data_IF_424724220340
#
_entry.id   IF_424724220340
#
_cell.length_a   1.000
_cell.length_b   1.000
_cell.length_c   1.000
_cell.angle_alpha   90.00
_cell.angle_beta   90.00
_cell.angle_gamma   90.00
#
_symmetry.space_group_name_H-M   'P 1'
#
loop_
_entity.id
_entity.type
_entity.pdbx_description
1 polymer ?
#
# COMPACT_ATOMS: atom_id res chain seq x y z
N UNK A 1 -40.89 -35.67 25.86
CA UNK A 1 -40.98 -36.43 25.01
C UNK A 1 -40.76 -36.58 23.64
N UNK A 2 -39.61 -35.78 22.80
CA UNK A 2 -39.96 -36.14 21.08
C UNK A 2 -38.53 -35.73 20.67
N UNK A 3 -38.15 -36.74 20.36
CA UNK A 3 -36.57 -36.82 19.60
C UNK A 3 -36.65 -36.31 18.12
N UNK A 4 -35.90 -35.36 17.43
CA UNK A 4 -36.07 -35.30 16.53
C UNK A 4 -34.66 -35.06 15.88
N UNK A 5 -33.75 -35.98 15.83
CA UNK A 5 -32.13 -35.62 15.21
C UNK A 5 -32.40 -35.18 13.70
N UNK A 6 -32.07 -34.33 12.39
CA UNK A 6 -32.06 -35.00 11.34
C UNK A 6 -30.39 -33.98 11.45
N UNK A 7 -29.93 -35.53 10.95
CA UNK A 7 -27.79 -34.94 10.82
C UNK A 7 -27.66 -33.87 8.98
N UNK A 8 -26.66 -33.63 9.01
CA UNK A 8 -25.16 -33.52 7.89
C UNK A 8 -26.12 -31.84 7.07
N UNK A 9 -25.01 -31.45 7.42
CA UNK A 9 -24.15 -30.46 6.00
C UNK A 9 -23.18 -30.03 6.14
N UNK A 10 -22.24 -30.68 6.13
CA UNK A 10 -20.76 -30.15 6.53
C UNK A 10 -20.29 -29.96 5.58
N UNK A 11 -20.78 -28.83 4.44
CA UNK A 11 -19.45 -28.07 3.16
C UNK A 11 -18.48 -27.38 3.89
N UNK A 12 -17.78 -28.55 3.76
CA UNK A 12 -16.23 -27.97 4.19
C UNK A 12 -15.58 -27.50 2.57
N UNK A 13 -15.62 -26.26 2.78
CA UNK A 13 -15.26 -25.41 1.53
C UNK A 13 -13.43 -25.36 1.69
N UNK A 14 -13.44 -26.77 1.46
CA UNK A 14 -11.38 -26.78 1.23
C UNK A 14 -10.90 -25.57 -0.17
N UNK A 15 -10.92 -25.02 -0.03
CA UNK A 15 -10.69 -24.03 -0.73
C UNK A 15 -9.00 -24.22 -0.64
N UNK A 16 -7.90 -25.38 -1.53
CA UNK A 16 -6.64 -25.78 -1.57
C UNK A 16 -5.65 -24.59 -1.54
N UNK A 17 -5.23 -24.42 -0.38
CA UNK A 17 -3.89 -23.74 -0.14
C UNK A 17 -2.90 -24.06 -0.99
N UNK A 18 -3.17 -24.06 -2.53
CA UNK A 18 -1.33 -24.36 -2.81
C UNK A 18 -0.66 -23.22 -3.13
N UNK A 19 0.56 -23.59 -2.20
CA UNK A 19 1.57 -22.50 -2.40
C UNK A 19 2.33 -21.06 -2.06
N UNK A 20 2.03 -20.89 -0.91
CA UNK A 20 2.61 -19.85 0.08
C UNK A 20 2.94 -21.00 1.40
N UNK A 21 4.40 -21.83 1.13
CA UNK A 21 5.50 -22.16 1.69
C UNK A 21 6.45 -21.31 1.30
N UNK A 22 7.09 -20.05 2.04
CA UNK A 22 7.82 -19.21 2.27
C UNK A 22 7.83 -18.96 3.49
N UNK A 23 8.69 -20.18 4.40
CA UNK A 23 8.90 -19.81 5.35
C UNK A 23 10.35 -18.97 5.46
N UNK A 24 10.22 -17.52 5.09
CA UNK A 24 10.91 -16.32 5.03
C UNK A 24 10.24 -15.66 5.24
N UNK A 25 10.54 -14.57 6.60
CA UNK A 25 10.37 -13.27 7.34
C UNK A 25 10.80 -12.08 5.71
N UNK A 26 9.54 -12.18 5.08
CA UNK A 26 9.81 -10.86 4.12
C UNK A 26 10.42 -9.87 5.02
N UNK A 27 12.14 -9.84 5.00
CA UNK A 27 12.68 -8.78 4.60
C UNK A 27 12.32 -7.60 3.44
N UNK A 28 12.12 -6.17 4.51
CA UNK A 28 11.45 -5.75 3.15
C UNK A 28 12.99 -5.08 2.64
N UNK A 29 13.25 -5.77 1.30
CA UNK A 29 14.25 -5.32 0.89
C UNK A 29 14.49 -3.71 0.40
N UNK A 30 15.31 -3.44 1.38
CA UNK A 30 15.46 -1.86 0.80
C UNK A 30 16.76 -1.73 -0.32
N UNK A 31 15.74 -2.05 -1.79
CA UNK A 31 17.05 -1.67 -3.07
C UNK A 31 16.93 -0.41 -2.79
N UNK A 32 18.71 0.15 -2.24
CA UNK A 32 19.08 1.24 -2.74
C UNK A 32 18.74 1.63 -4.51
N UNK A 33 18.02 2.74 -4.61
CA UNK A 33 17.74 2.82 -6.11
C UNK A 33 19.17 4.20 -6.33
N UNK A 34 20.09 3.17 -6.71
CA UNK A 34 21.32 3.73 -7.22
C UNK A 34 20.95 4.90 -8.19
N UNK A 35 20.42 5.92 -8.56
CA UNK A 35 20.14 7.32 -9.43
C UNK A 35 21.72 7.07 -10.03
N UNK A 36 21.42 7.36 -11.47
CA UNK A 36 22.53 6.89 -12.26
C UNK A 36 22.97 8.76 -12.53
N UNK A 37 23.75 8.79 -12.41
CA UNK A 37 24.57 10.37 -13.02
C UNK A 37 24.75 10.42 -14.29
N UNK A 38 23.25 11.49 -15.11
CA UNK A 38 23.12 11.60 -16.36
C UNK A 38 21.79 11.22 -16.79
N UNK A 39 21.05 10.85 -15.87
CA UNK A 39 19.14 11.12 -15.76
C UNK A 39 18.68 12.34 -15.75
N UNK A 40 18.72 12.93 -17.11
CA UNK A 40 17.55 13.97 -17.14
C UNK A 40 16.65 13.88 -16.74
N UNK A 41 15.78 14.25 -14.76
CA UNK A 41 14.34 13.90 -14.74
C UNK A 41 13.71 14.43 -15.66
N UNK A 42 12.35 14.03 -16.38
CA UNK A 42 10.86 14.24 -16.65
C UNK A 42 10.87 15.69 -15.61
N UNK A 43 10.29 16.52 -16.25
CA UNK A 43 9.38 17.42 -15.79
C UNK A 43 8.24 16.89 -14.32
N UNK A 44 7.56 15.84 -14.54
CA UNK A 44 7.16 15.38 -13.98
C UNK A 44 7.67 14.66 -12.74
N UNK A 45 9.08 13.87 -12.68
CA UNK A 45 9.56 13.43 -11.80
C UNK A 45 10.17 14.56 -10.78
N UNK A 46 10.69 15.27 -11.44
CA UNK A 46 11.30 16.74 -11.00
C UNK A 46 10.35 17.05 -10.03
N UNK A 47 9.09 17.32 -10.44
CA UNK A 47 7.71 17.91 -9.52
C UNK A 47 7.28 16.65 -8.36
N UNK A 48 7.30 15.64 -8.95
CA UNK A 48 7.44 14.64 -8.12
C UNK A 48 8.13 14.09 -6.92
N UNK A 49 9.32 14.91 -7.17
CA UNK A 49 10.35 14.54 -5.75
C UNK A 49 10.40 16.29 -5.15
N UNK A 50 10.07 17.08 -5.79
CA UNK A 50 9.70 18.43 -4.88
C UNK A 50 8.14 17.78 -3.93
N UNK A 51 7.37 17.33 -4.24
CA UNK A 51 6.29 16.89 -3.80
C UNK A 51 7.12 16.07 -2.34
N UNK A 52 7.46 14.87 -2.65
CA UNK A 52 8.27 14.10 -1.57
C UNK A 52 9.24 14.89 -0.68
N UNK A 53 10.14 15.87 -1.15
CA UNK A 53 10.58 16.62 -0.12
C UNK A 53 9.87 17.81 0.49
N UNK A 54 8.62 18.17 0.33
CA UNK A 54 7.72 19.02 1.06
C UNK A 54 7.01 18.09 1.96
N UNK A 55 6.57 16.57 1.39
CA UNK A 55 6.05 15.68 2.39
C UNK A 55 7.11 15.27 3.57
N UNK A 56 8.27 15.17 3.57
CA UNK A 56 8.94 15.39 4.21
C UNK A 56 8.97 16.11 5.52
N UNK A 57 9.29 17.62 5.18
CA UNK A 57 8.75 18.84 5.91
C UNK A 57 7.96 18.60 7.08
N UNK A 58 6.83 18.12 5.98
CA UNK A 58 5.66 17.40 6.89
C UNK A 58 5.56 16.54 7.80
N UNK A 59 6.43 15.49 7.97
CA UNK A 59 6.67 14.41 8.93
C UNK A 59 6.64 12.90 8.03
N UNK A 60 5.97 13.69 6.85
CA UNK A 60 5.75 12.25 5.73
C UNK A 60 6.96 11.69 5.44
N UNK A 61 7.40 10.81 6.04
CA UNK A 61 8.91 9.91 5.45
C UNK A 61 8.98 8.69 5.62
N UNK A 62 7.88 8.06 5.80
CA UNK A 62 7.65 6.14 5.11
C UNK A 62 7.29 6.47 4.02
N UNK A 63 7.44 5.27 3.25
CA UNK A 63 7.00 5.01 1.61
C UNK A 63 5.82 5.04 1.63
N UNK A 64 5.21 4.55 3.25
CA UNK A 64 3.45 4.52 2.95
C UNK A 64 2.87 5.16 2.72
N UNK A 65 3.37 6.30 4.10
CA UNK A 65 2.44 7.84 3.88
C UNK A 65 2.49 8.46 2.42
N UNK A 66 4.16 8.67 1.60
CA UNK A 66 3.79 8.96 0.29
C UNK A 66 3.41 8.49 -0.66
N UNK A 67 2.94 7.19 -0.97
CA UNK A 67 1.97 6.52 -1.41
C UNK A 67 0.41 7.02 -1.18
N UNK A 68 0.09 6.73 0.14
CA UNK A 68 -1.16 6.90 0.19
C UNK A 68 -1.22 8.77 -0.29
N UNK A 69 -0.08 9.61 -0.13
CA UNK A 69 -0.31 10.89 -1.00
C UNK A 69 -0.97 10.87 -2.04
N UNK A 70 0.16 10.50 -2.94
CA UNK A 70 -0.07 9.49 -4.70
C UNK A 70 -1.62 9.31 -4.78
N UNK A 71 -1.75 8.45 -4.18
CA UNK A 71 -2.51 7.41 -4.31
C UNK A 71 -4.33 8.34 -3.89
N UNK A 72 -4.13 9.40 -2.86
CA UNK A 72 -5.12 10.32 -3.20
C UNK A 72 -5.22 11.53 -3.93
N UNK A 73 -3.91 12.04 -4.24
CA UNK A 73 -3.77 12.84 -5.27
C UNK A 73 -4.36 12.42 -6.91
N UNK A 74 -4.18 11.20 -6.87
CA UNK A 74 -4.61 10.45 -8.48
C UNK A 74 -6.25 9.77 -8.16
N UNK A 75 -6.68 10.17 -6.53
CA UNK A 75 -7.91 9.57 -6.58
C UNK A 75 -8.20 8.04 -6.51
N UNK A 76 -7.17 7.45 -6.62
CA UNK A 76 -7.39 5.58 -6.11
C UNK A 76 -7.85 5.75 -4.63
N UNK A 77 -7.43 6.28 -3.89
CA UNK A 77 -7.93 6.78 -2.35
C UNK A 77 -8.69 7.86 -2.16
N UNK A 78 -9.71 7.12 -1.50
CA UNK A 78 -10.53 9.06 -1.03
C UNK A 78 -11.22 8.42 0.94
N UNK A 79 -11.91 9.32 0.76
CA UNK A 79 -12.05 9.18 2.23
C UNK A 79 -11.30 10.10 3.11
N UNK A 80 -11.89 9.19 4.35
CA UNK A 80 -10.97 10.25 5.55
C UNK A 80 -9.52 10.06 5.70
N UNK A 81 -8.72 8.60 5.06
CA UNK A 81 -7.71 8.93 4.72
C UNK A 81 -6.90 9.80 4.35
N UNK A 82 -7.54 10.42 2.68
CA UNK A 82 -7.25 11.63 1.90
C UNK A 82 -7.38 13.07 2.45
N UNK A 83 -8.45 13.36 3.91
CA UNK A 83 -8.66 14.50 4.78
C UNK A 83 -7.05 15.01 4.63
N UNK A 84 -6.39 14.67 5.47
CA UNK A 84 -4.92 15.47 6.12
C UNK A 84 -4.24 15.85 3.96
N UNK A 85 -4.52 15.09 3.24
CA UNK A 85 -3.71 15.71 1.63
C UNK A 85 -4.19 16.74 1.24
N UNK A 86 -5.95 16.44 1.54
CA UNK A 86 -6.85 17.46 0.63
C UNK A 86 -6.81 18.67 1.80
N UNK A 87 -6.45 19.02 2.95
CA UNK A 87 -6.42 20.38 3.33
C UNK A 87 -4.91 20.76 3.21
N UNK A 88 -3.91 19.88 3.06
CA UNK A 88 -2.46 20.29 2.46
C UNK A 88 -2.08 20.19 1.21
N UNK A 89 -2.65 20.61 0.42
CA UNK A 89 -2.60 20.66 -1.58
C UNK A 89 -0.81 20.83 -2.16
N UNK A 90 -0.02 19.87 -1.91
CA UNK A 90 1.17 20.35 -2.71
C UNK A 90 1.53 20.13 -3.70
#
# INVERSE_FOLDING_TARGET
MLRRAVLLGAVAVALAASGCTETGTPTPGSAAVTTSPGVTLNPEQENNRRIVERLAELGCTTNSCIQTYFACKDGYLTGDACEFYRRHPL
#
